data_IF_462143128019
#
_entry.id   IF_462143128019
#
_cell.length_a   1.000
_cell.length_b   1.000
_cell.length_c   1.000
_cell.angle_alpha   90.00
_cell.angle_beta   90.00
_cell.angle_gamma   90.00
#
_symmetry.space_group_name_H-M   'P 1'
#
loop_
_entity.id
_entity.type
_entity.pdbx_description
1 polymer ?
#
# COMPACT_ATOMS: atom_id res chain seq x y z
N UNK A 1 -2.68 21.28 -9.58
CA UNK A 1 -1.62 20.66 -9.52
C UNK A 1 -2.67 19.69 -8.68
N UNK A 2 -2.00 18.22 -8.84
CA UNK A 2 -2.44 17.27 -8.01
C UNK A 2 -0.51 16.91 -7.34
N UNK A 3 -1.12 16.66 -5.85
CA UNK A 3 -0.23 16.59 -4.77
C UNK A 3 0.20 15.28 -4.98
N UNK A 4 2.01 14.90 -5.25
CA UNK A 4 1.87 13.42 -4.86
C UNK A 4 1.00 12.46 -3.75
N UNK A 5 0.66 11.38 -3.47
CA UNK A 5 0.18 10.74 -2.69
C UNK A 5 0.62 10.20 -2.10
N UNK A 6 1.25 10.60 -0.85
CA UNK A 6 1.33 9.99 0.59
C UNK A 6 1.74 7.91 0.84
N UNK A 7 2.72 7.71 0.51
CA UNK A 7 2.62 5.89 0.18
C UNK A 7 3.84 5.57 0.92
N UNK A 8 3.33 4.30 2.10
CA UNK A 8 3.96 3.63 3.11
C UNK A 8 4.03 2.57 2.45
N UNK A 9 5.01 1.95 3.02
CA UNK A 9 5.18 0.45 3.12
C UNK A 9 5.42 -0.04 4.12
N UNK A 10 4.52 -1.12 4.36
CA UNK A 10 4.20 -1.48 5.79
C UNK A 10 4.63 -2.56 5.24
N UNK A 11 5.63 -3.51 6.30
CA UNK A 11 6.37 -4.72 6.14
C UNK A 11 6.15 -5.40 7.87
N UNK A 12 6.05 -6.85 8.51
CA UNK A 12 6.05 -7.50 9.20
C UNK A 12 5.52 -8.82 9.44
N UNK A 13 6.14 -9.37 9.96
CA UNK A 13 6.32 -11.07 10.36
C UNK A 13 4.76 -11.77 10.02
N UNK A 14 4.05 -11.12 9.39
CA UNK A 14 2.66 -11.73 9.23
C UNK A 14 1.59 -11.32 8.34
N UNK A 15 0.60 -11.17 7.67
CA UNK A 15 -0.16 -10.67 7.28
C UNK A 15 -1.19 -9.72 8.05
N UNK A 16 -1.50 -10.78 9.28
CA UNK A 16 -2.18 -9.54 10.64
C UNK A 16 -1.61 -8.55 11.27
N UNK A 17 -0.26 -8.58 11.20
CA UNK A 17 0.70 -7.63 11.73
C UNK A 17 1.15 -6.24 10.83
N UNK A 18 1.21 -6.62 9.51
CA UNK A 18 0.77 -5.72 8.41
C UNK A 18 -0.21 -5.14 8.68
N UNK A 19 -1.40 -5.60 8.86
CA UNK A 19 -2.93 -4.94 8.34
C UNK A 19 -3.02 -3.96 9.99
N UNK A 20 -2.58 -5.05 10.62
CA UNK A 20 -2.85 -4.45 12.50
C UNK A 20 -2.05 -3.03 12.21
N UNK A 21 -0.63 -3.18 11.25
CA UNK A 21 -0.07 -1.35 11.72
C UNK A 21 -0.59 -0.36 10.75
N UNK A 22 -1.32 -1.18 9.64
CA UNK A 22 -2.62 0.01 8.71
C UNK A 22 -3.42 0.58 9.69
N UNK A 23 -3.66 -0.59 10.06
CA UNK A 23 -4.97 -0.24 11.10
C UNK A 23 -4.96 1.01 12.28
N UNK A 24 -3.62 1.14 12.54
CA UNK A 24 -3.41 1.98 13.23
C UNK A 24 -2.93 3.44 13.14
N UNK A 25 -2.34 3.07 11.76
CA UNK A 25 -2.07 4.35 11.29
C UNK A 25 -3.00 4.82 10.49
N UNK A 26 -4.22 4.17 10.30
CA UNK A 26 -5.44 4.57 9.37
C UNK A 26 -6.08 5.70 10.94
N UNK A 27 -6.03 5.25 11.86
CA UNK A 27 -6.65 6.03 13.00
C UNK A 27 -6.16 6.94 13.21
N UNK A 28 -4.97 7.56 13.11
CA UNK A 28 -3.70 8.46 12.75
C UNK A 28 -4.99 9.83 13.16
N UNK A 29 -5.37 10.40 14.57
CA UNK A 29 -6.28 11.92 14.44
C UNK A 29 -5.29 12.78 13.58
N UNK A 30 -4.07 13.09 13.38
CA UNK A 30 -3.66 14.05 12.64
C UNK A 30 -3.45 13.65 11.15
N UNK A 31 -4.45 12.89 10.93
CA UNK A 31 -5.08 12.74 9.04
C UNK A 31 -6.63 12.50 9.14
N UNK A 32 -7.18 13.98 8.16
CA UNK A 32 -8.72 13.95 8.38
C UNK A 32 -9.08 12.95 7.88
N UNK A 33 -10.51 12.70 8.98
CA UNK A 33 -11.12 11.10 8.68
C UNK A 33 -12.51 10.97 7.50
N UNK A 34 -11.80 12.19 6.77
CA UNK A 34 -13.01 12.41 5.61
C UNK A 34 -12.23 11.66 4.33
N UNK A 35 -11.11 10.90 4.40
CA UNK A 35 -10.40 10.87 3.07
C UNK A 35 -9.92 9.39 2.55
N UNK A 36 -10.36 9.63 1.53
CA UNK A 36 -10.22 8.14 0.84
C UNK A 36 -8.84 7.43 1.25
N UNK A 37 -8.85 6.44 1.68
CA UNK A 37 -7.19 5.52 2.20
C UNK A 37 -7.31 4.45 1.08
N UNK A 38 -6.37 3.99 0.26
CA UNK A 38 -6.06 3.07 -0.55
C UNK A 38 -4.89 2.02 0.29
N UNK A 39 -4.83 0.60 0.20
CA UNK A 39 -3.87 -0.30 0.76
C UNK A 39 -3.80 -1.53 -0.49
N UNK A 40 -2.96 -1.72 -0.32
CA UNK A 40 -2.33 -3.16 -1.65
C UNK A 40 -1.64 -4.00 -0.42
N UNK A 41 -2.03 -5.16 -0.32
CA UNK A 41 -1.61 -6.38 0.64
C UNK A 41 -1.14 -7.33 -0.36
N UNK A 42 0.28 -7.91 -0.20
CA UNK A 42 0.77 -8.96 -0.66
C UNK A 42 0.42 -10.24 0.20
N UNK A 43 -0.30 -10.95 -0.14
CA UNK A 43 -0.68 -12.18 0.17
C UNK A 43 -2.15 -11.97 0.68
N UNK A 44 -2.56 -13.39 0.80
CA UNK A 44 -3.94 -13.36 1.85
C UNK A 44 -4.22 -12.99 3.16
N UNK A 45 -4.75 -13.00 3.43
CA UNK A 45 -5.23 -12.82 5.11
C UNK A 45 -5.05 -14.10 5.63
N UNK A 46 -4.61 -14.07 6.70
CA UNK A 46 -5.21 -15.39 7.70
C UNK A 46 -5.81 -16.05 8.24
N UNK A 47 -7.23 -15.50 7.71
CA UNK A 47 -9.00 -15.91 7.56
C UNK A 47 -9.16 -14.97 8.56
N UNK A 48 -9.04 -14.15 9.13
CA UNK A 48 -8.97 -12.91 10.28
C UNK A 48 -9.12 -11.70 10.19
N UNK A 49 -9.05 -10.95 8.49
CA UNK A 49 -8.70 -9.55 8.44
C UNK A 49 -9.10 -8.62 9.51
N UNK A 50 -7.78 -8.01 9.41
CA UNK A 50 -8.21 -6.50 10.56
C UNK A 50 -8.21 -5.04 9.60
N UNK A 51 -8.50 -5.36 8.12
CA UNK A 51 -8.94 -4.18 7.33
C UNK A 51 -10.22 -4.65 6.95
N UNK A 52 -11.33 -3.53 6.74
CA UNK A 52 -12.78 -4.15 6.36
C UNK A 52 -12.67 -2.52 5.01
N UNK A 53 -12.95 -3.54 4.25
CA UNK A 53 -13.58 -2.22 2.77
C UNK A 53 -14.75 -1.31 3.35
N UNK A 54 -14.19 -0.55 3.06
CA UNK A 54 -15.64 0.71 3.69
C UNK A 54 -15.98 1.76 2.60
N UNK A 55 -16.57 3.12 2.19
CA UNK A 55 -16.84 3.87 1.16
C UNK A 55 -15.37 4.79 1.47
N UNK A 56 -14.55 4.17 2.66
CA UNK A 56 -13.26 5.38 2.50
C UNK A 56 -12.01 4.65 2.53
N UNK A 57 -12.04 3.23 2.55
CA UNK A 57 -11.02 2.38 2.36
C UNK A 57 -11.11 1.12 1.45
N UNK A 58 -10.35 1.48 0.54
CA UNK A 58 -9.60 0.88 -0.52
C UNK A 58 -8.75 -0.47 -0.63
N UNK A 59 -9.49 -1.56 -0.20
CA UNK A 59 -8.16 -2.66 -0.51
C UNK A 59 -7.94 -3.74 -1.37
N UNK A 60 -7.05 -3.91 -1.73
CA UNK A 60 -6.75 -5.01 -2.94
C UNK A 60 -5.21 -5.63 -2.66
N UNK A 61 -5.93 -6.97 -2.96
CA UNK A 61 -5.01 -7.99 -2.84
C UNK A 61 -4.28 -8.60 -3.67
N UNK A 62 -2.64 -8.57 -3.59
CA UNK A 62 -1.78 -9.35 -4.78
C UNK A 62 -1.75 -10.34 -4.05
N UNK A 63 -1.62 -11.28 -4.96
CA UNK A 63 -0.66 -12.85 -4.83
C UNK A 63 0.70 -12.68 -4.49
N UNK A 64 1.58 -13.39 -3.48
CA UNK A 64 3.18 -13.24 -3.28
C UNK A 64 3.71 -13.54 -4.44
N UNK A 65 5.22 -12.33 -4.05
CA UNK A 65 5.82 -12.31 -5.24
C UNK A 65 5.66 -11.51 -6.47
N UNK A 66 4.51 -11.08 -6.56
CA UNK A 66 3.58 -10.11 -7.73
C UNK A 66 4.53 -8.49 -7.79
N UNK A 67 4.99 -8.48 -6.09
CA UNK A 67 5.18 -6.86 -6.18
C UNK A 67 6.65 -6.18 -7.21
N UNK A 68 7.66 -7.25 -7.46
CA UNK A 68 8.93 -6.66 -7.57
C UNK A 68 9.18 -7.23 -8.81
N UNK A 69 8.88 -8.30 -9.36
CA UNK A 69 9.73 -8.73 -11.15
C UNK A 69 8.89 -9.42 -12.04
N UNK A 70 8.60 -10.49 -11.95
CA UNK A 70 7.50 -11.51 -12.63
C UNK A 70 6.37 -10.60 -12.29
N UNK A 71 5.80 -10.30 -11.31
CA UNK A 71 3.93 -9.72 -11.22
C UNK A 71 3.77 -8.19 -11.17
N UNK A 72 4.94 -7.50 -12.11
CA UNK A 72 5.01 -5.77 -12.00
C UNK A 72 3.73 -5.52 -13.19
N UNK A 73 3.11 -6.08 -14.13
CA UNK A 73 1.76 -5.85 -14.14
C UNK A 73 0.62 -6.18 -13.80
N UNK A 74 0.73 -6.92 -12.39
CA UNK A 74 -0.27 -7.11 -11.36
C UNK A 74 -0.39 -6.11 -10.43
N UNK A 75 0.92 -5.66 -10.58
CA UNK A 75 1.15 -4.15 -9.26
C UNK A 75 0.70 -2.91 -9.97
N UNK A 76 1.73 -2.78 -11.17
CA UNK A 76 1.05 -1.87 -11.80
C UNK A 76 -0.47 -1.80 -12.41
N UNK A 77 -1.14 -2.32 -12.83
CA UNK A 77 -2.64 -2.44 -12.87
C UNK A 77 -3.39 -1.96 -11.71
N UNK A 78 -3.24 -3.23 -10.66
CA UNK A 78 -3.73 -2.70 -9.55
C UNK A 78 -3.27 -1.19 -8.69
N UNK A 79 -2.32 -0.30 -8.81
CA UNK A 79 -2.09 0.62 -8.85
C UNK A 79 -2.20 1.69 -9.38
N UNK A 80 -2.75 1.66 -10.75
CA UNK A 80 -3.04 2.35 -11.34
C UNK A 80 -4.26 2.84 -11.78
N UNK A 81 -5.14 1.28 -11.08
CA UNK A 81 -6.34 1.50 -10.47
C UNK A 81 -7.14 2.13 -9.43
N UNK A 82 -6.17 2.25 -8.61
CA UNK A 82 -6.06 2.77 -7.13
C UNK A 82 -5.74 4.28 -7.15
N UNK A 83 -4.99 4.79 -7.88
CA UNK A 83 -4.33 6.09 -8.10
C UNK A 83 -5.53 6.53 -8.84
N UNK A 84 -6.33 6.42 -9.69
CA UNK A 84 -7.65 6.97 -10.32
C UNK A 84 -8.80 7.15 -9.68
N UNK A 85 -8.50 6.66 -8.48
CA UNK A 85 -9.64 6.64 -7.47
C UNK A 85 -9.84 7.91 -6.39
N UNK A 86 -8.22 8.69 -6.90
CA UNK A 86 -7.33 9.59 -5.92
C UNK A 86 -7.52 9.73 -4.20
N UNK A 87 -6.91 8.35 -3.68
CA UNK A 87 -6.92 7.96 -2.55
C UNK A 87 -5.77 9.45 -2.01
N UNK A 88 -6.14 10.05 -0.86
CA UNK A 88 -5.29 11.00 0.11
C UNK A 88 -4.25 10.03 0.23
N UNK A 89 -4.14 8.58 0.65
CA UNK A 89 -3.08 7.84 1.28
C UNK A 89 -2.82 6.50 0.78
N UNK A 90 -1.87 5.86 0.78
CA UNK A 90 -1.71 4.65 0.16
C UNK A 90 -0.60 3.60 0.60
N UNK A 91 -1.18 2.94 1.25
CA UNK A 91 -0.32 1.82 2.06
C UNK A 91 -0.11 0.75 1.41
N UNK A 92 1.23 0.02 1.03
CA UNK A 92 1.96 -1.20 0.48
C UNK A 92 2.09 -2.02 1.06
N UNK A 93 1.12 -3.14 1.77
CA UNK A 93 2.14 -4.54 2.83
C UNK A 93 2.83 -5.36 1.99
N UNK A 94 4.34 -5.68 2.58
CA UNK A 94 5.05 -6.53 1.36
C UNK A 94 5.36 -7.55 2.79
N UNK A 95 4.62 -8.84 2.07
CA UNK A 95 5.33 -10.00 2.60
C UNK A 95 6.52 -10.49 2.63
N UNK A 96 7.37 -10.49 1.85
CA UNK A 96 8.31 -10.73 1.60
C UNK A 96 9.62 -9.14 1.09
N UNK A 97 10.47 -9.15 2.18
CA UNK A 97 11.78 -8.00 2.22
C UNK A 97 12.68 -8.18 1.33
N UNK A 98 12.83 -9.49 0.43
CA UNK A 98 13.75 -9.49 -0.15
C UNK A 98 13.97 -8.46 -1.31
N UNK A 99 12.99 -8.22 -1.86
CA UNK A 99 13.04 -7.23 -2.92
C UNK A 99 12.51 -5.56 -2.66
N UNK A 100 12.58 -5.66 -1.26
CA UNK A 100 11.80 -4.60 -1.34
C UNK A 100 12.24 -2.99 -1.69
N UNK A 101 14.04 -2.83 -1.67
CA UNK A 101 14.60 -1.99 -2.35
C UNK A 101 14.32 -1.76 -4.05
N UNK A 102 14.26 -2.61 -4.45
CA UNK A 102 13.92 -2.64 -6.11
C UNK A 102 12.24 -2.48 -6.16
N UNK A 103 11.38 -2.76 -5.26
CA UNK A 103 9.71 -1.83 -5.04
C UNK A 103 9.99 -0.38 -4.83
N UNK A 104 10.69 -0.23 -4.36
CA UNK A 104 11.12 1.22 -3.77
C UNK A 104 11.89 1.59 -4.75
N UNK A 105 12.75 1.68 -5.60
CA UNK A 105 13.38 1.95 -6.49
C UNK A 105 12.49 2.05 -7.93
N UNK A 106 11.59 0.96 -8.39
CA UNK A 106 10.73 1.12 -9.10
C UNK A 106 9.80 1.93 -8.96
N UNK A 107 8.89 2.01 -7.40
CA UNK A 107 7.79 3.62 -7.28
C UNK A 107 8.38 4.68 -6.91
N UNK A 108 9.44 4.93 -6.84
CA UNK A 108 10.33 6.42 -7.14
C UNK A 108 10.41 6.81 -8.45
N UNK A 109 10.76 5.32 -9.85
CA UNK A 109 10.69 5.95 -10.76
C UNK A 109 9.81 6.19 -11.88
N UNK A 110 9.62 6.53 -13.29
CA UNK A 110 8.75 7.08 -13.79
C UNK A 110 7.51 6.57 -14.43
N UNK A 111 6.68 6.31 -14.16
CA UNK A 111 5.76 7.51 -13.94
C UNK A 111 5.21 8.11 -12.54
N UNK A 112 5.71 7.22 -11.64
CA UNK A 112 5.28 7.15 -10.17
C UNK A 112 6.15 8.00 -9.21
N UNK A 113 7.07 8.40 -9.66
CA UNK A 113 7.82 9.68 -9.39
C UNK A 113 7.16 11.04 -9.27
N UNK A 114 5.93 11.29 -10.10
CA UNK A 114 5.21 12.20 -9.88
C UNK A 114 3.92 12.21 -9.38
N UNK A 115 3.72 10.77 -9.16
CA UNK A 115 2.21 10.27 -8.28
C UNK A 115 2.37 10.06 -6.85
N UNK A 116 3.42 9.95 -6.22
CA UNK A 116 3.48 9.19 -4.78
C UNK A 116 5.02 10.07 -4.58
N UNK A 117 4.68 9.95 -2.97
CA UNK A 117 6.00 10.46 -2.30
C UNK A 117 5.56 9.27 -1.08
N UNK A 118 6.90 8.38 -1.67
CA UNK A 118 7.05 7.20 -0.29
C UNK A 118 7.85 8.40 1.04
N UNK A 119 7.21 7.91 2.02
CA UNK A 119 7.52 8.16 3.26
C UNK A 119 8.37 6.99 4.29
N UNK A 120 8.50 7.54 5.14
CA UNK A 120 9.13 6.15 6.12
C UNK A 120 8.02 4.89 6.07
N UNK A 121 9.27 3.89 6.12
CA UNK A 121 8.12 2.53 6.06
C UNK A 121 7.82 2.38 7.62
N UNK A 122 6.62 1.93 7.85
CA UNK A 122 5.93 1.26 8.96
C UNK A 122 6.54 -0.16 9.18
N UNK A 123 7.05 -0.56 10.35
CA UNK A 123 7.52 -1.55 10.55
C UNK A 123 6.80 -2.27 11.92
N UNK A 124 6.52 -3.49 11.58
CA UNK A 124 5.17 -4.08 12.81
C UNK A 124 5.96 -5.66 13.14
#
# INVERSE_FOLDING_TARGET
MRHPIPTVLVTGPSARARETAIAQALQDPSTPRSELSAVILEGLSDGNPVLEISEKLLISRIAPGCLCCAGNLVMRVTLNRLLRQRPARLFIGVADTAHLDQLRSWLSSAPYDQLLALTPDLHS
#
